data_IF_928622035556
#
_entry.id   IF_928622035556
#
_cell.length_a   1.000
_cell.length_b   1.000
_cell.length_c   1.000
_cell.angle_alpha   90.00
_cell.angle_beta   90.00
_cell.angle_gamma   90.00
#
_symmetry.space_group_name_H-M   'P 1'
#
loop_
_entity.id
_entity.type
_entity.pdbx_description
1 polymer ?
#
# COMPACT_ATOMS: atom_id res chain seq x y z
N UNK A 1 34.18 1.75 -9.58
CA UNK A 1 33.47 0.91 -9.03
C UNK A 1 33.98 1.13 -7.17
N UNK A 2 33.73 1.27 -6.58
CA UNK A 2 34.08 1.27 -5.06
C UNK A 2 32.30 1.76 -4.50
N UNK A 3 32.07 0.73 -3.78
CA UNK A 3 31.32 0.90 -2.95
C UNK A 3 31.46 1.10 -1.09
N UNK A 4 31.62 1.83 -0.39
CA UNK A 4 31.99 2.38 1.25
C UNK A 4 30.71 2.31 1.82
N UNK A 5 30.99 1.93 3.22
CA UNK A 5 30.14 2.29 4.15
C UNK A 5 30.76 2.99 5.18
N UNK A 6 30.00 4.02 5.61
CA UNK A 6 30.84 5.01 6.53
C UNK A 6 30.09 5.39 7.93
N UNK A 7 30.56 5.25 9.30
CA UNK A 7 30.17 5.22 10.30
C UNK A 7 30.67 6.68 11.34
N UNK A 8 29.54 7.59 11.35
CA UNK A 8 29.44 8.66 12.13
C UNK A 8 29.09 8.98 13.47
N UNK A 9 28.81 10.01 14.29
CA UNK A 9 27.92 10.27 15.10
C UNK A 9 26.78 10.69 14.87
N UNK A 10 27.06 11.95 14.05
CA UNK A 10 26.15 12.79 13.09
C UNK A 10 25.72 12.22 12.03
N UNK A 11 24.73 12.52 10.87
CA UNK A 11 24.47 12.41 9.52
C UNK A 11 25.18 13.67 8.81
N UNK A 12 25.91 14.89 9.44
CA UNK A 12 26.22 15.50 8.85
C UNK A 12 27.98 14.93 8.06
N UNK A 13 28.55 14.81 9.71
CA UNK A 13 29.62 13.91 9.56
C UNK A 13 29.86 12.63 9.16
N UNK A 14 28.69 11.89 8.71
CA UNK A 14 28.75 10.73 7.67
C UNK A 14 28.36 11.15 6.09
N UNK A 15 27.59 12.11 5.78
CA UNK A 15 27.99 12.27 4.85
C UNK A 15 29.40 13.07 4.12
N UNK A 16 29.94 14.13 5.00
CA UNK A 16 31.20 14.71 4.69
C UNK A 16 32.12 13.51 4.66
N UNK A 17 32.09 12.33 4.77
CA UNK A 17 32.98 11.27 4.64
C UNK A 17 32.49 10.41 3.93
N UNK A 18 31.27 10.48 3.25
CA UNK A 18 30.85 9.80 1.59
C UNK A 18 31.21 10.74 0.64
N UNK A 19 31.59 12.01 0.82
CA UNK A 19 31.75 13.23 -0.35
C UNK A 19 33.27 12.84 -0.46
N UNK A 20 33.98 13.05 0.93
CA UNK A 20 35.42 12.77 0.95
C UNK A 20 35.94 11.98 0.26
N UNK A 21 35.42 10.28 0.38
CA UNK A 21 35.86 9.47 -0.35
C UNK A 21 35.55 8.87 -1.28
N UNK A 22 34.58 9.34 -2.18
CA UNK A 22 33.33 9.07 -3.31
C UNK A 22 33.39 10.41 -4.21
N UNK A 23 33.83 11.70 -3.05
CA UNK A 23 33.62 12.54 -4.31
C UNK A 23 32.22 12.85 -4.49
N UNK A 24 31.46 13.95 -5.11
CA UNK A 24 30.43 14.92 -5.20
C UNK A 24 29.29 14.08 -5.62
N UNK A 25 29.55 13.13 -6.68
CA UNK A 25 28.81 12.31 -7.18
C UNK A 25 28.57 10.83 -6.43
N UNK A 26 28.63 10.84 -5.41
CA UNK A 26 28.45 9.55 -4.53
C UNK A 26 26.77 9.01 -4.84
N UNK A 27 26.45 8.19 -4.67
CA UNK A 27 24.96 7.49 -4.72
C UNK A 27 24.37 6.75 -3.53
N UNK A 28 24.05 7.14 -3.03
CA UNK A 28 23.32 6.59 -1.18
C UNK A 28 22.67 5.30 -1.49
N UNK A 29 22.91 4.03 -1.19
CA UNK A 29 22.48 2.87 -1.65
C UNK A 29 21.82 2.53 -0.06
N UNK A 30 22.13 2.52 1.19
CA UNK A 30 21.56 2.78 2.29
C UNK A 30 21.85 3.89 3.09
N UNK A 31 21.04 4.04 4.23
CA UNK A 31 20.85 4.46 5.45
C UNK A 31 20.22 4.41 6.67
N UNK A 32 21.10 4.21 7.97
CA UNK A 32 20.86 3.78 9.08
C UNK A 32 21.28 4.57 10.39
N UNK A 33 20.52 4.61 11.20
CA UNK A 33 20.91 4.67 12.53
C UNK A 33 20.37 4.27 13.80
N UNK A 34 20.87 4.03 14.08
CA UNK A 34 21.10 3.49 15.83
C UNK A 34 21.09 3.95 17.27
N UNK A 35 20.88 5.15 16.52
CA UNK A 35 20.69 6.19 17.81
C UNK A 35 21.65 6.67 18.66
N UNK A 36 23.06 6.10 18.22
CA UNK A 36 23.81 7.17 18.58
C UNK A 36 24.84 7.17 17.62
N UNK A 37 25.02 6.39 16.25
CA UNK A 37 25.65 6.68 14.93
C UNK A 37 24.57 6.78 14.00
N UNK A 38 25.53 7.51 12.48
CA UNK A 38 24.58 7.21 11.47
C UNK A 38 25.44 6.15 10.62
N UNK A 39 25.07 5.11 10.16
CA UNK A 39 25.59 4.07 9.05
C UNK A 39 25.09 4.46 7.77
N UNK A 40 26.49 4.93 6.46
CA UNK A 40 25.60 5.33 5.04
C UNK A 40 26.67 4.48 4.32
N UNK A 41 26.09 3.59 3.43
CA UNK A 41 26.24 2.79 2.41
C UNK A 41 26.15 3.49 1.06
N UNK A 42 27.31 4.24 0.65
CA UNK A 42 27.42 4.68 -0.60
C UNK A 42 27.92 3.99 -2.15
N UNK A 43 27.91 4.62 -3.10
CA UNK A 43 28.19 3.83 -4.39
C UNK A 43 29.20 5.16 -5.02
N UNK A 44 30.33 5.04 -6.02
CA UNK A 44 30.61 6.29 -7.08
C UNK A 44 29.76 5.53 -8.82
N UNK A 45 28.86 4.62 -8.89
CA UNK A 45 28.54 4.69 -10.10
C UNK A 45 27.49 3.24 -9.92
N UNK A 46 25.84 4.35 -9.83
CA UNK A 46 24.76 3.59 -9.99
C UNK A 46 24.36 3.17 -11.32
N UNK A 47 24.70 1.97 -12.37
CA UNK A 47 24.57 1.38 -13.18
C UNK A 47 24.50 0.08 -12.35
N UNK A 48 24.62 -0.61 -11.21
CA UNK A 48 24.61 -2.24 -11.18
C UNK A 48 23.93 -2.19 -9.61
N UNK A 49 22.96 -1.60 -9.10
CA UNK A 49 22.55 -1.31 -8.03
C UNK A 49 20.87 -0.62 -8.48
N UNK A 50 20.44 -1.27 -9.56
CA UNK A 50 18.88 -1.53 -9.21
C UNK A 50 18.69 -1.85 -7.56
N UNK A 51 17.70 -1.59 -6.75
CA UNK A 51 17.62 -1.48 -5.61
C UNK A 51 16.51 -2.84 -5.72
N UNK A 52 17.68 -4.37 -5.52
CA UNK A 52 16.73 -5.56 -5.53
C UNK A 52 15.83 -4.79 -3.88
N UNK A 53 14.81 -5.64 -3.83
CA UNK A 53 14.17 -4.89 -2.42
C UNK A 53 14.79 -5.62 -0.89
N UNK A 54 15.61 -5.21 -0.44
CA UNK A 54 16.24 -5.90 1.11
C UNK A 54 14.63 -6.01 1.65
N UNK A 55 13.77 -7.18 1.29
CA UNK A 55 13.81 -7.66 2.52
C UNK A 55 14.43 -8.05 4.02
N UNK A 56 13.64 -7.10 4.71
CA UNK A 56 14.69 -7.26 6.55
C UNK A 56 14.63 -5.84 7.09
N UNK A 57 13.67 -5.66 8.16
CA UNK A 57 13.51 -4.83 8.94
C UNK A 57 12.16 -4.51 9.49
N UNK A 58 11.41 -5.28 9.19
CA UNK A 58 9.91 -5.11 9.74
C UNK A 58 8.82 -5.75 9.18
N UNK A 59 9.09 -7.44 9.81
CA UNK A 59 8.27 -8.47 9.85
C UNK A 59 8.67 -9.29 11.75
N UNK A 60 8.78 -8.73 12.36
CA UNK A 60 8.13 -9.33 13.44
C UNK A 60 7.22 -8.09 14.16
N UNK A 61 5.50 -8.87 13.62
CA UNK A 61 4.27 -8.39 14.73
C UNK A 61 3.10 -8.90 13.46
N UNK A 62 3.18 -8.64 12.21
CA UNK A 62 2.22 -8.86 11.88
C UNK A 62 1.91 -10.22 11.32
N UNK A 63 2.90 -11.40 11.13
CA UNK A 63 2.71 -12.75 10.32
C UNK A 63 1.42 -13.15 11.58
N UNK A 64 1.10 -13.51 12.49
CA UNK A 64 0.32 -14.47 13.03
C UNK A 64 -0.53 -14.39 13.16
N UNK A 65 -1.89 -13.31 12.52
CA UNK A 65 -3.22 -13.46 12.59
C UNK A 65 -3.61 -13.77 10.82
N UNK A 66 -3.10 -13.53 9.88
CA UNK A 66 -2.94 -13.65 8.65
C UNK A 66 -3.29 -15.07 7.88
N UNK A 67 -2.21 -16.16 8.61
CA UNK A 67 -1.51 -17.20 8.41
C UNK A 67 -2.73 -18.25 9.03
N UNK A 68 -3.17 -18.12 9.81
CA UNK A 68 -4.53 -18.65 10.81
C UNK A 68 -5.60 -19.15 9.63
N UNK A 69 -6.10 -18.52 8.60
CA UNK A 69 -7.14 -18.20 7.99
C UNK A 69 -7.06 -18.76 6.73
N UNK A 70 -5.72 -18.95 6.13
CA UNK A 70 -5.29 -20.10 5.59
C UNK A 70 -4.83 -21.10 5.39
N UNK A 71 -4.56 -21.56 6.15
CA UNK A 71 -4.23 -22.99 7.06
C UNK A 71 -5.41 -23.38 7.38
N UNK A 72 -6.45 -22.93 7.51
CA UNK A 72 -7.88 -23.81 7.81
C UNK A 72 -8.20 -24.18 6.64
N UNK A 73 -7.98 -23.68 5.51
CA UNK A 73 -8.50 -23.92 3.93
C UNK A 73 -7.76 -24.86 3.28
N UNK A 74 -6.43 -25.03 3.78
CA UNK A 74 -5.84 -26.16 2.50
C UNK A 74 -5.54 -26.98 3.74
N UNK A 75 -5.85 -27.41 4.89
CA UNK A 75 -6.21 -28.66 5.51
C UNK A 75 -6.96 -29.52 5.25
N UNK A 76 -8.15 -29.07 4.48
CA UNK A 76 -9.43 -29.66 3.84
C UNK A 76 -9.28 -30.56 2.81
N UNK A 77 -8.20 -30.91 1.79
CA UNK A 77 -8.41 -31.16 1.00
C UNK A 77 -6.81 -31.94 0.88
N UNK A 78 -6.58 -33.16 1.52
CA UNK A 78 -5.14 -34.30 0.77
C UNK A 78 -6.18 -35.26 0.91
N UNK A 79 -5.43 -35.91 -0.38
CA UNK A 79 -6.46 -37.47 -0.66
C UNK A 79 -5.11 -38.13 0.20
N UNK A 80 -5.67 -39.20 0.75
CA UNK A 80 -5.11 -40.97 1.27
C UNK A 80 -4.32 -40.89 0.09
N UNK A 81 -3.25 -41.33 0.23
CA UNK A 81 -2.52 -42.46 -0.51
C UNK A 81 -0.81 -42.80 -0.52
N UNK A 82 -0.56 -43.13 0.67
CA UNK A 82 0.68 -43.90 0.83
C UNK A 82 2.10 -44.08 -0.01
N UNK A 83 2.96 -43.49 0.79
CA UNK A 83 4.36 -43.58 0.65
C UNK A 83 5.68 -44.21 -0.16
N UNK A 84 6.56 -43.45 -0.03
CA UNK A 84 7.63 -43.06 -0.68
C UNK A 84 8.65 -44.79 -0.54
N UNK A 85 9.12 -45.03 -1.53
CA UNK A 85 10.55 -46.08 -1.39
C UNK A 85 11.47 -45.46 -2.52
N UNK A 86 12.34 -45.28 -2.14
CA UNK A 86 13.53 -44.99 -3.00
C UNK A 86 14.10 -46.30 -3.82
N UNK A 87 14.65 -46.00 -4.96
CA UNK A 87 16.02 -46.44 -5.25
C UNK A 87 16.82 -45.50 -6.71
N UNK A 88 18.23 -45.63 -6.70
CA UNK A 88 19.02 -44.42 -7.12
C UNK A 88 19.35 -45.46 -8.68
N UNK A 89 19.72 -44.41 -9.75
CA UNK A 89 21.11 -45.01 -10.59
C UNK A 89 21.14 -46.08 -11.50
N UNK A 90 20.95 -46.19 -12.48
CA UNK A 90 21.82 -46.70 -13.66
C UNK A 90 21.50 -46.14 -15.31
N UNK A 91 22.70 -45.96 -15.49
CA UNK A 91 22.81 -46.24 -16.95
C UNK A 91 22.73 -44.85 -18.35
N UNK A 92 24.22 -44.17 -18.11
CA UNK A 92 24.69 -44.11 -19.62
C UNK A 92 24.35 -44.12 -20.82
N UNK A 93 24.79 -43.31 -21.55
CA UNK A 93 25.04 -43.79 -22.85
C UNK A 93 23.94 -44.16 -24.03
N UNK A 94 24.25 -43.24 -25.42
CA UNK A 94 24.25 -43.79 -26.84
C UNK A 94 22.94 -42.43 -27.15
N UNK A 95 23.75 -41.97 -28.25
CA UNK A 95 23.25 -41.58 -29.30
C UNK A 95 21.49 -41.13 -29.72
N UNK A 96 21.88 -39.97 -30.57
CA UNK A 96 21.09 -39.78 -32.06
C UNK A 96 19.47 -39.14 -32.12
N UNK A 97 18.83 -38.04 -32.04
CA UNK A 97 18.41 -37.95 -33.56
C UNK A 97 16.90 -37.66 -33.00
N UNK A 98 16.14 -36.71 -33.36
CA UNK A 98 14.94 -36.32 -34.02
C UNK A 98 14.05 -35.73 -33.24
N UNK A 99 13.38 -34.60 -33.53
CA UNK A 99 12.11 -33.75 -33.58
C UNK A 99 11.84 -33.02 -31.97
N UNK A 100 11.89 -31.82 -32.59
CA UNK A 100 10.79 -30.62 -31.59
C UNK A 100 9.79 -30.69 -32.51
N UNK A 101 9.19 -31.41 -31.67
CA UNK A 101 7.56 -31.31 -31.79
C UNK A 101 7.02 -31.09 -30.87
N UNK A 102 7.81 -31.50 -29.23
CA UNK A 102 6.78 -31.19 -27.93
C UNK A 102 6.22 -30.17 -27.65
N UNK A 103 6.81 -28.71 -27.96
CA UNK A 103 6.57 -27.41 -27.45
C UNK A 103 4.79 -26.97 -27.56
N UNK A 104 4.71 -27.21 -29.04
CA UNK A 104 3.30 -26.22 -29.17
C UNK A 104 2.16 -27.54 -28.57
N UNK A 105 2.87 -28.61 -27.61
CA UNK A 105 1.67 -29.30 -27.59
C UNK A 105 0.98 -29.05 -25.87
N UNK A 106 2.15 -28.10 -25.21
CA UNK A 106 2.66 -27.87 -24.18
C UNK A 106 1.64 -26.43 -24.13
N UNK A 107 2.29 -25.58 -24.85
CA UNK A 107 1.69 -23.92 -25.56
C UNK A 107 -0.04 -24.54 -25.65
N UNK A 108 -0.35 -25.30 -26.44
CA UNK A 108 -2.15 -25.70 -25.93
C UNK A 108 -2.58 -25.74 -24.96
N UNK A 109 -2.09 -27.03 -24.28
CA UNK A 109 -2.31 -27.46 -23.00
C UNK A 109 -2.68 -26.26 -21.88
N UNK A 110 -1.44 -25.24 -22.09
CA UNK A 110 -1.35 -24.39 -20.94
C UNK A 110 -2.76 -23.71 -21.71
N UNK A 111 -2.65 -23.05 -23.09
CA UNK A 111 -3.82 -22.03 -23.64
C UNK A 111 -5.23 -22.95 -22.88
N UNK A 112 -5.41 -23.63 -23.20
CA UNK A 112 -6.58 -24.65 -22.68
C UNK A 112 -6.56 -24.34 -21.04
N UNK A 113 -5.29 -24.64 -20.04
CA UNK A 113 -5.83 -24.32 -18.83
C UNK A 113 -6.06 -23.07 -18.04
N UNK A 114 -5.31 -22.09 -18.63
CA UNK A 114 -5.89 -20.56 -18.83
C UNK A 114 -7.17 -20.44 -19.24
N UNK A 115 -8.00 -20.65 -20.13
CA UNK A 115 -9.49 -20.80 -20.74
C UNK A 115 -10.31 -21.20 -19.49
N UNK A 116 -9.84 -22.11 -19.31
CA UNK A 116 -10.30 -22.96 -17.80
C UNK A 116 -10.10 -22.01 -16.59
N UNK A 117 -9.31 -21.70 -16.55
CA UNK A 117 -8.77 -20.92 -15.53
C UNK A 117 -9.84 -19.23 -15.54
N UNK A 118 -9.66 -19.34 -16.28
CA UNK A 118 -10.39 -17.48 -16.93
C UNK A 118 -12.28 -17.71 -17.05
N UNK A 119 -12.91 -19.49 -17.02
CA UNK A 119 -14.02 -19.72 -17.13
C UNK A 119 -14.12 -19.89 -15.26
N UNK A 120 -13.36 -20.30 -14.64
CA UNK A 120 -13.93 -20.44 -13.23
C UNK A 120 -13.62 -19.48 -12.51
N UNK A 121 -13.11 -18.43 -12.90
CA UNK A 121 -13.19 -16.94 -12.27
C UNK A 121 -14.13 -16.33 -12.80
N UNK A 122 -14.70 -16.62 -14.25
CA UNK A 122 -16.12 -15.92 -14.15
C UNK A 122 -17.16 -16.61 -13.38
N UNK A 123 -16.96 -17.82 -13.19
CA UNK A 123 -18.29 -19.06 -12.49
C UNK A 123 -18.24 -18.46 -11.26
N UNK A 124 -16.99 -18.11 -10.45
CA UNK A 124 -16.60 -17.93 -9.22
C UNK A 124 -17.09 -16.58 -8.57
N UNK A 125 -17.10 -15.74 -9.65
CA UNK A 125 -17.58 -13.88 -9.95
C UNK A 125 -19.21 -14.45 -9.69
N UNK A 126 -19.23 -15.24 -10.37
CA UNK A 126 -20.90 -15.64 -10.57
C UNK A 126 -21.52 -16.20 -9.72
N UNK A 127 -21.05 -16.68 -8.05
CA UNK A 127 -21.43 -17.61 -7.01
C UNK A 127 -21.15 -16.44 -6.21
N UNK A 128 -20.27 -15.46 -6.07
CA UNK A 128 -20.47 -13.98 -4.67
C UNK A 128 -21.51 -13.32 -5.12
N UNK A 129 -22.59 -13.62 -6.32
CA UNK A 129 -23.35 -12.95 -6.51
C UNK A 129 -25.29 -13.54 -6.42
N UNK A 130 -24.96 -14.56 -5.85
CA UNK A 130 -26.07 -15.47 -4.90
C UNK A 130 -26.74 -15.17 -3.57
N UNK A 131 -26.06 -14.00 -3.01
CA UNK A 131 -27.21 -13.20 -2.54
C UNK A 131 -28.13 -11.81 -2.89
N UNK A 132 -29.18 -12.55 -3.00
CA UNK A 132 -30.49 -11.76 -2.54
C UNK A 132 -30.59 -10.25 -2.80
N UNK A 133 -30.60 -9.96 -3.85
CA UNK A 133 -32.41 -9.33 -4.77
C UNK A 133 -31.29 -8.49 -5.44
N UNK A 134 -31.94 -8.85 -7.06
CA UNK A 134 -32.28 -7.64 -7.95
C UNK A 134 -31.29 -8.13 -9.57
N UNK A 135 -31.25 -9.51 -9.97
CA UNK A 135 -30.50 -9.52 -11.08
C UNK A 135 -31.98 -9.09 -12.67
N UNK A 136 -31.43 -8.21 -12.96
CA UNK A 136 -30.98 -8.15 -14.56
C UNK A 136 -30.30 -8.87 -15.14
N UNK A 137 -30.71 -9.45 -16.65
CA UNK A 137 -29.88 -10.40 -17.39
C UNK A 137 -28.72 -10.51 -17.88
N UNK A 138 -28.01 -9.15 -17.68
CA UNK A 138 -27.03 -8.77 -17.65
C UNK A 138 -25.91 -9.11 -16.79
N UNK A 139 -25.82 -10.67 -16.66
CA UNK A 139 -24.70 -11.44 -16.37
C UNK A 139 -23.27 -11.23 -16.63
N UNK A 140 -22.56 -10.79 -15.73
CA UNK A 140 -21.20 -10.61 -15.95
C UNK A 140 -20.41 -8.58 -15.78
N UNK A 141 -21.68 -7.69 -15.82
CA UNK A 141 -21.13 -6.43 -15.81
C UNK A 141 -22.00 -5.08 -15.33
N UNK A 142 -22.55 -5.75 -14.15
CA UNK A 142 -23.18 -4.57 -13.51
C UNK A 142 -22.74 -3.79 -12.38
N UNK A 143 -22.62 -2.28 -12.42
CA UNK A 143 -21.51 -1.64 -11.60
C UNK A 143 -21.76 -1.86 -10.72
N UNK A 144 -22.31 -2.29 -9.51
CA UNK A 144 -22.09 -2.77 -8.49
C UNK A 144 -21.09 -3.96 -8.95
N UNK A 145 -20.78 -4.87 -9.22
CA UNK A 145 -19.53 -6.03 -9.58
C UNK A 145 -18.52 -5.03 -10.24
N UNK A 146 -18.28 -4.29 -10.76
CA UNK A 146 -17.17 -3.53 -10.82
C UNK A 146 -16.67 -2.66 -9.82
N UNK A 147 -17.26 -2.51 -9.19
CA UNK A 147 -17.68 -1.63 -7.52
C UNK A 147 -16.93 -2.66 -6.61
N UNK A 148 -17.18 -3.75 -6.66
CA UNK A 148 -16.41 -4.44 -5.81
C UNK A 148 -15.20 -5.50 -6.34
N UNK A 149 -15.14 -5.25 -7.68
CA UNK A 149 -14.21 -5.52 -8.08
C UNK A 149 -12.67 -4.40 -7.50
N UNK A 150 -12.99 -3.67 -7.95
CA UNK A 150 -12.22 -1.81 -7.97
C UNK A 150 -12.02 -1.85 -5.63
N UNK A 151 -12.39 -3.06 -4.85
CA UNK A 151 -12.33 -2.68 -4.18
C UNK A 151 -13.01 -2.29 -2.54
N UNK A 152 -14.02 -1.67 -3.38
CA UNK A 152 -15.18 -1.24 -2.31
C UNK A 152 -15.84 -2.19 -1.73
N UNK A 153 -16.30 -1.82 -0.30
CA UNK A 153 -17.09 -2.87 0.33
C UNK A 153 -18.13 -2.94 0.03
N UNK A 154 -18.63 -3.97 0.35
CA UNK A 154 -19.92 -4.71 0.34
C UNK A 154 -21.01 -3.48 0.51
N UNK A 155 -20.92 -3.31 1.95
CA UNK A 155 -21.69 -2.41 2.61
C UNK A 155 -22.18 -0.56 2.08
N UNK A 156 -21.08 -0.28 1.55
CA UNK A 156 -20.84 1.16 0.52
C UNK A 156 -21.23 0.44 -0.71
N UNK A 157 -21.36 -0.49 -1.37
CA UNK A 157 -22.26 -0.75 -2.73
C UNK A 157 -23.82 -0.78 -2.02
N UNK A 158 -24.26 -1.66 -1.28
CA UNK A 158 -25.57 -1.54 -0.64
C UNK A 158 -25.83 -0.49 -0.79
N UNK A 159 -25.12 0.48 -0.03
CA UNK A 159 -25.92 1.61 0.77
C UNK A 159 -25.95 3.06 -0.88
N UNK A 160 -24.94 2.96 -1.13
CA UNK A 160 -24.45 4.08 -2.79
C UNK A 160 -25.65 3.36 -4.20
N UNK A 161 -25.74 2.07 -3.97
CA UNK A 161 -25.82 1.37 -5.21
C UNK A 161 -27.28 0.59 -5.55
N UNK A 162 -27.60 0.25 -4.14
CA UNK A 162 -28.82 -0.86 -4.13
C UNK A 162 -29.81 0.46 -3.98
N UNK A 163 -30.16 1.34 -3.83
CA UNK A 163 -31.67 2.61 -3.92
C UNK A 163 -31.43 2.95 -5.67
N UNK A 164 -30.30 2.50 -6.47
CA UNK A 164 -30.35 3.32 -7.55
C UNK A 164 -30.56 1.96 -8.90
N UNK A 165 -30.35 0.95 -8.46
CA UNK A 165 -30.31 -0.29 -9.39
C UNK A 165 -31.27 -0.63 -10.10
N UNK A 166 -32.59 -0.23 -9.26
CA UNK A 166 -33.82 -0.12 -10.42
C UNK A 166 -33.91 0.64 -11.28
N UNK A 167 -33.43 1.69 -11.62
CA UNK A 167 -34.05 2.71 -12.35
C UNK A 167 -33.31 3.11 -13.36
N UNK A 168 -33.37 3.52 -14.89
CA UNK A 168 -32.41 3.66 -15.75
C UNK A 168 -31.63 4.32 -15.68
N UNK A 169 -30.83 4.00 -16.91
CA UNK A 169 -29.40 4.09 -16.46
C UNK A 169 -28.90 5.37 -16.55
N UNK A 170 -28.94 6.53 -17.20
CA UNK A 170 -28.90 7.76 -17.12
C UNK A 170 -29.41 8.67 -15.67
N UNK A 171 -30.57 7.90 -15.09
CA UNK A 171 -31.02 8.50 -13.50
C UNK A 171 -30.62 7.89 -12.50
N UNK A 172 -30.38 6.37 -13.00
CA UNK A 172 -29.48 5.49 -11.61
C UNK A 172 -27.47 6.64 -11.84
N UNK A 173 -27.51 7.02 -13.19
CA UNK A 173 -26.18 7.22 -12.83
C UNK A 173 -25.91 9.06 -12.02
N UNK A 174 -27.21 9.38 -12.75
CA UNK A 174 -27.15 10.70 -11.97
C UNK A 174 -27.61 10.62 -10.19
N UNK A 175 -28.52 9.71 -9.92
CA UNK A 175 -28.72 9.80 -8.67
C UNK A 175 -27.64 8.89 -7.74
N UNK A 176 -26.89 8.55 -8.36
CA UNK A 176 -25.69 7.56 -8.02
C UNK A 176 -24.32 8.97 -7.68
N UNK A 177 -24.46 9.66 -8.24
CA UNK A 177 -23.09 10.76 -8.18
C UNK A 177 -23.75 11.42 -6.84
N UNK A 178 -25.07 11.57 -7.11
CA UNK A 178 -25.84 12.65 -5.87
C UNK A 178 -25.64 11.93 -4.31
N UNK A 179 -25.67 10.34 -4.28
CA UNK A 179 -25.26 9.74 -3.26
C UNK A 179 -24.31 9.57 -2.88
N UNK A 180 -23.55 9.89 -3.64
CA UNK A 180 -22.16 9.86 -3.59
C UNK A 180 -21.56 11.27 -3.14
N UNK A 181 -21.85 12.26 -3.85
CA UNK A 181 -21.43 13.33 -3.08
C UNK A 181 -21.81 13.76 -1.83
N UNK A 182 -23.44 13.61 -1.39
CA UNK A 182 -23.80 13.34 -0.44
C UNK A 182 -23.03 12.78 1.49
N UNK A 183 -22.17 11.92 0.58
CA UNK A 183 -21.65 11.01 1.74
C UNK A 183 -20.09 11.51 1.63
N UNK A 184 -19.66 12.45 0.70
CA UNK A 184 -17.89 12.67 0.70
C UNK A 184 -17.68 14.01 1.27
N UNK A 185 -19.04 14.85 0.94
CA UNK A 185 -19.11 16.03 1.29
C UNK A 185 -19.44 16.28 2.78
N UNK A 186 -18.47 17.29 3.45
CA UNK A 186 -18.70 17.67 4.74
C UNK A 186 -19.60 18.41 5.06
N UNK A 187 -20.98 18.60 5.74
CA UNK A 187 -21.97 19.64 5.87
C UNK A 187 -21.98 20.46 6.14
N UNK A 188 -20.83 21.25 7.23
CA UNK A 188 -20.22 22.31 7.70
C UNK A 188 -18.97 22.73 6.62
N UNK A 189 -19.09 23.55 5.70
CA UNK A 189 -18.00 23.95 4.70
C UNK A 189 -16.86 24.99 5.42
N UNK A 190 -17.38 25.73 6.68
CA UNK A 190 -16.78 26.53 7.36
C UNK A 190 -16.38 26.34 8.57
N UNK A 191 -15.93 24.90 8.87
CA UNK A 191 -15.76 24.18 10.08
C UNK A 191 -13.86 24.85 10.25
N UNK A 192 -13.25 25.52 9.35
CA UNK A 192 -12.09 25.95 9.58
C UNK A 192 -12.20 27.46 10.42
N UNK A 193 -13.05 28.22 9.91
CA UNK A 193 -13.60 29.46 10.70
C UNK A 193 -14.43 29.20 12.12
N UNK A 194 -15.04 27.98 11.98
CA UNK A 194 -16.35 27.86 13.15
C UNK A 194 -15.48 27.36 14.50
N UNK A 195 -15.07 26.13 14.32
CA UNK A 195 -14.34 24.89 14.90
C UNK A 195 -12.63 25.92 16.26
N UNK A 196 -12.81 25.91 16.69
CA UNK A 196 -11.68 26.22 17.77
C UNK A 196 -10.21 25.23 18.01
N UNK A 197 -10.72 23.94 17.93
CA UNK A 197 -9.74 23.07 17.89
C UNK A 197 -10.09 21.97 16.94
N UNK A 198 -8.77 21.63 16.30
CA UNK A 198 -8.72 21.01 15.38
C UNK A 198 -7.69 19.58 15.17
N UNK A 199 -7.81 18.22 15.71
CA UNK A 199 -7.13 17.31 15.77
C UNK A 199 -7.04 16.67 14.82
N UNK A 200 -5.49 15.86 13.94
CA UNK A 200 -5.72 15.16 12.96
C UNK A 200 -4.84 13.92 13.64
N UNK A 201 -5.83 12.75 13.57
CA UNK A 201 -6.18 11.53 13.87
C UNK A 201 -5.30 10.48 12.96
N UNK A 202 -5.35 9.49 13.36
CA UNK A 202 -4.45 8.22 12.20
C UNK A 202 -2.84 7.84 12.49
N UNK A 203 -2.69 6.89 11.66
CA UNK A 203 -1.81 5.74 12.27
C UNK A 203 -0.27 6.11 12.16
N UNK A 204 0.69 5.61 12.38
CA UNK A 204 2.52 6.15 11.76
C UNK A 204 2.07 6.09 10.06
N UNK A 205 3.09 7.34 10.01
CA UNK A 205 3.12 7.59 8.32
C UNK A 205 2.10 7.79 7.35
N UNK A 206 1.10 8.11 8.11
CA UNK A 206 -0.49 8.16 7.21
C UNK A 206 -0.44 9.85 6.66
N UNK A 207 0.79 10.52 6.79
CA UNK A 207 0.61 11.88 6.31
C UNK A 207 0.32 13.35 7.45
N UNK A 208 -0.12 12.64 8.42
CA UNK A 208 -0.85 13.56 9.86
C UNK A 208 0.31 15.15 10.00
N UNK A 209 0.55 15.38 10.18
CA UNK A 209 2.04 16.09 10.24
C UNK A 209 2.09 16.90 9.07
N UNK A 210 2.30 16.37 8.18
CA UNK A 210 1.99 17.21 6.97
C UNK A 210 0.65 17.76 6.58
N UNK A 211 -0.44 17.17 6.68
CA UNK A 211 -2.01 17.67 7.12
C UNK A 211 -2.11 18.69 7.70
N UNK A 212 -2.12 18.55 9.10
CA UNK A 212 -1.80 19.69 10.07
C UNK A 212 -0.54 20.88 9.36
N UNK A 213 0.30 20.91 8.79
CA UNK A 213 0.96 21.68 7.89
C UNK A 213 0.28 22.32 6.93
N UNK A 214 -0.27 21.54 6.11
CA UNK A 214 -1.09 21.97 4.69
C UNK A 214 -2.49 22.89 5.54
N UNK A 215 -3.16 22.54 6.04
CA UNK A 215 -4.61 23.08 6.37
C UNK A 215 -3.57 24.35 7.45
N UNK A 216 -2.64 24.60 8.01
CA UNK A 216 -2.10 25.78 9.03
C UNK A 216 -1.82 26.42 7.70
N UNK A 217 -1.64 26.55 6.58
CA UNK A 217 -0.86 27.01 5.15
C UNK A 217 -1.54 27.79 4.74
N UNK A 218 -2.83 26.80 4.49
CA UNK A 218 -4.41 27.81 4.09
C UNK A 218 -4.96 28.13 4.86
N UNK A 219 -5.44 28.03 6.17
CA UNK A 219 -5.64 29.07 7.17
C UNK A 219 -4.91 30.41 7.38
N UNK A 220 -3.81 30.57 7.40
CA UNK A 220 -2.83 31.62 7.06
C UNK A 220 -2.79 32.34 6.14
N UNK A 221 -3.70 31.88 4.48
CA UNK A 221 -3.90 32.62 3.20
C UNK A 221 -5.24 32.63 3.74
N UNK A 222 -6.28 32.36 4.59
CA UNK A 222 -7.52 31.95 4.17
C UNK A 222 -8.16 33.39 5.26
N UNK A 223 -9.01 34.79 4.52
CA UNK A 223 -9.58 35.67 5.26
C UNK A 223 -10.19 35.36 6.16
N UNK A 224 -10.61 35.87 7.03
CA UNK A 224 -11.36 35.94 8.04
C UNK A 224 -11.38 34.83 9.71
N UNK A 225 -9.72 33.93 9.12
CA UNK A 225 -9.82 32.77 9.73
C UNK A 225 -8.76 33.74 11.01
N UNK A 226 -9.09 33.03 12.58
CA UNK A 226 -8.92 33.23 13.45
C UNK A 226 -7.43 32.86 13.93
N UNK A 227 -6.64 33.81 14.89
CA UNK A 227 -5.34 33.53 15.13
C UNK A 227 -5.19 31.91 15.76
N UNK A 228 -4.25 31.38 15.16
CA UNK A 228 -3.91 29.38 15.72
C UNK A 228 -2.69 29.15 15.72
N UNK A 229 -2.17 28.31 17.07
CA UNK A 229 -1.55 27.91 16.94
C UNK A 229 -1.38 26.45 16.58
N UNK A 230 -0.12 25.85 16.55
CA UNK A 230 0.00 24.54 16.06
C UNK A 230 0.40 23.56 17.63
N UNK A 231 -0.50 22.66 17.60
CA UNK A 231 -0.06 21.56 19.07
C UNK A 231 0.47 20.18 18.58
N UNK A 232 1.44 19.69 19.65
CA UNK A 232 2.29 18.10 19.12
C UNK A 232 1.21 17.59 20.49
N UNK A 233 0.58 16.61 20.22
CA UNK A 233 0.69 15.50 21.17
C UNK A 233 1.15 13.91 21.10
N UNK A 234 2.07 14.02 21.42
CA UNK A 234 3.05 12.16 21.01
C UNK A 234 3.15 11.89 23.35
N UNK A 235 3.25 10.93 22.80
CA UNK A 235 3.50 9.84 24.17
C UNK A 235 5.18 9.55 24.37
N UNK A 236 5.50 9.89 23.28
CA UNK A 236 7.11 9.93 22.88
C UNK A 236 7.97 11.66 22.99
N UNK A 237 9.03 11.86 23.82
CA UNK A 237 8.59 13.25 23.73
C UNK A 237 10.10 13.56 22.48
N UNK A 238 11.22 12.68 22.68
CA UNK A 238 11.90 13.18 21.38
C UNK A 238 12.55 13.19 20.15
N UNK A 239 11.88 12.57 19.07
CA UNK A 239 11.72 12.55 17.72
C UNK A 239 10.32 13.50 16.73
N UNK A 240 9.30 13.21 17.58
CA UNK A 240 8.44 13.45 16.79
C UNK A 240 7.77 14.59 16.74
N UNK A 241 8.56 15.39 17.47
CA UNK A 241 8.41 17.15 17.69
C UNK A 241 8.97 17.65 16.55
N UNK A 242 9.97 17.46 15.59
CA UNK A 242 10.72 18.14 14.78
C UNK A 242 9.90 18.93 13.82
N UNK A 243 9.27 17.97 13.01
CA UNK A 243 8.63 18.16 12.20
C UNK A 243 7.22 19.11 11.89
N UNK A 244 6.71 19.06 13.29
CA UNK A 244 5.28 20.44 13.54
C UNK A 244 6.41 21.71 13.73
N UNK A 245 7.25 21.23 14.45
CA UNK A 245 8.14 22.37 14.94
C UNK A 245 8.47 23.50 14.02
N UNK A 246 9.07 22.78 13.04
CA UNK A 246 9.71 23.18 11.39
C UNK A 246 8.28 23.86 10.25
N UNK A 247 7.00 22.96 10.63
CA UNK A 247 5.96 23.81 10.12
C UNK A 247 6.06 24.94 10.51
N UNK A 248 5.64 25.34 12.12
CA UNK A 248 4.93 26.51 12.85
C UNK A 248 6.47 27.56 12.16
N UNK A 249 7.13 27.10 12.40
CA UNK A 249 8.28 28.17 12.18
C UNK A 249 8.40 28.86 10.76
N UNK A 250 8.11 27.78 9.81
CA UNK A 250 7.92 28.68 8.30
C UNK A 250 6.42 29.11 8.07
N UNK A 251 5.88 29.11 9.04
CA UNK A 251 4.15 29.84 9.52
C UNK A 251 4.15 30.91 10.24
N UNK A 252 5.63 31.19 10.74
CA UNK A 252 5.88 31.87 11.79
C UNK A 252 4.96 31.92 12.99
N UNK A 253 4.47 30.80 13.30
CA UNK A 253 3.73 30.02 14.45
C UNK A 253 4.30 30.03 15.69
N UNK A 254 4.02 29.80 17.13
CA UNK A 254 4.36 29.50 17.84
C UNK A 254 4.14 27.78 18.08
N UNK A 255 4.65 27.00 17.86
CA UNK A 255 4.65 25.65 18.11
C UNK A 255 4.41 25.34 20.01
N UNK A 256 3.00 24.90 20.47
CA UNK A 256 3.13 24.59 21.50
C UNK A 256 3.32 22.83 21.97
N UNK A 257 4.10 22.88 22.61
CA UNK A 257 4.21 21.34 23.19
C UNK A 257 3.16 20.91 24.12
N UNK A 258 2.40 19.92 23.48
CA UNK A 258 1.39 19.77 24.55
C UNK A 258 1.63 18.24 24.95
N UNK A 259 2.64 17.96 26.40
CA UNK A 259 2.93 17.10 26.99
C UNK A 259 1.28 16.15 27.40
N UNK A 260 1.44 15.06 27.20
CA UNK A 260 0.54 14.11 27.68
C UNK A 260 1.21 13.41 28.75
#
# INVERSE_FOLDING_TARGET
MTTITVTAGDSADAMEKVLAQLGPDAYILESRSDGNRFHIRATDDPSTSAPKPVSGGVHALQGKKQQRNAALHEAMYEPLGTTARRQDDYNRGVGRGLDGGSDRGLDRSLGKIEQEIRQLKQALAGMTLTNASGLKPELGFTPGLKLAQAGYSEELIHRLYGPVASLEPEAARSAFLAAVAENLVHPDRNWMTTKRIICVLGPSGAGKTTLVGKIAANAKNTPGTKPFDLACMTTKPSIVQEPISACARLLNLTPIPLGV
#
